data_IF_652621122084
#
_entry.id   IF_652621122084
#
_cell.length_a   1.000
_cell.length_b   1.000
_cell.length_c   1.000
_cell.angle_alpha   90.00
_cell.angle_beta   90.00
_cell.angle_gamma   90.00
#
_symmetry.space_group_name_H-M   'P 1'
#
loop_
_entity.id
_entity.type
_entity.pdbx_description
1 polymer ?
#
# COMPACT_ATOMS: atom_id res chain seq x y z
N UNK A 1 -12.65 10.37 17.29
CA UNK A 1 -11.80 11.55 16.64
C UNK A 1 -11.12 11.56 15.79
N UNK A 2 -11.12 12.13 14.63
CA UNK A 2 -10.31 11.98 13.87
C UNK A 2 -8.62 12.67 14.18
N UNK A 3 -7.70 12.45 14.19
CA UNK A 3 -6.03 13.37 14.23
C UNK A 3 -6.16 14.38 13.50
N UNK A 4 -6.98 14.70 12.40
CA UNK A 4 -6.93 16.29 12.25
C UNK A 4 -8.38 16.80 12.83
N UNK A 5 -9.48 16.23 13.52
CA UNK A 5 -10.45 17.13 14.91
C UNK A 5 -9.45 17.22 15.62
N UNK A 6 -8.41 16.45 16.31
CA UNK A 6 -7.55 16.91 17.60
C UNK A 6 -6.78 18.02 17.43
N UNK A 7 -5.71 18.03 16.15
CA UNK A 7 -5.47 19.19 15.40
C UNK A 7 -6.02 20.48 15.60
N UNK A 8 -7.06 20.59 15.19
CA UNK A 8 -8.25 21.17 15.02
C UNK A 8 -8.94 22.33 16.01
N UNK A 9 -8.72 21.11 17.44
CA UNK A 9 -9.24 21.31 19.16
C UNK A 9 -8.03 22.29 19.50
N UNK A 10 -6.50 21.50 19.81
CA UNK A 10 -5.53 22.26 20.13
C UNK A 10 -5.54 23.89 19.62
N UNK A 11 -5.42 23.71 18.12
CA UNK A 11 -4.89 24.67 17.39
C UNK A 11 -6.28 25.10 15.93
N UNK A 12 -7.34 25.86 16.64
CA UNK A 12 -8.58 25.90 16.04
C UNK A 12 -8.33 26.67 14.39
N UNK A 13 -8.92 26.25 13.78
CA UNK A 13 -8.45 27.05 12.50
C UNK A 13 -8.95 28.71 12.44
N UNK A 14 -8.33 29.93 11.40
CA UNK A 14 -7.73 30.72 11.74
C UNK A 14 -7.82 31.25 10.62
N UNK A 15 -9.22 32.37 9.86
CA UNK A 15 -9.33 32.92 8.92
C UNK A 15 -9.66 31.97 7.59
N UNK A 16 -10.19 30.53 7.88
CA UNK A 16 -10.01 29.62 6.66
C UNK A 16 -8.91 28.59 7.05
N UNK A 17 -8.04 28.43 7.91
CA UNK A 17 -6.49 27.94 7.81
C UNK A 17 -6.89 27.61 8.75
N UNK A 18 -6.83 25.47 8.39
CA UNK A 18 -6.85 24.99 8.93
C UNK A 18 -5.19 24.51 9.37
N UNK A 19 -5.06 23.73 10.85
CA UNK A 19 -3.48 23.22 11.01
C UNK A 19 -3.36 21.94 10.15
N UNK A 20 -2.02 21.83 9.52
CA UNK A 20 -1.44 20.52 9.04
C UNK A 20 -0.45 19.90 9.68
N UNK A 21 0.03 19.03 9.52
CA UNK A 21 1.36 17.83 9.96
C UNK A 21 2.53 18.82 9.18
N UNK A 22 3.58 19.13 10.20
CA UNK A 22 4.84 19.77 9.05
C UNK A 22 5.99 18.86 9.64
N UNK A 23 5.68 17.55 10.54
CA UNK A 23 6.74 16.30 10.89
C UNK A 23 5.58 15.23 11.96
N UNK A 24 6.18 14.44 11.27
CA UNK A 24 5.65 13.15 11.57
C UNK A 24 6.04 12.37 13.01
N UNK A 25 5.40 11.71 13.70
CA UNK A 25 5.96 10.61 14.53
C UNK A 25 6.90 9.92 14.50
N UNK A 26 8.19 9.57 14.56
CA UNK A 26 8.95 8.50 14.31
C UNK A 26 10.16 8.89 12.72
N UNK A 27 9.40 10.26 12.27
CA UNK A 27 10.09 10.65 11.86
C UNK A 27 11.96 11.24 11.68
N UNK A 28 12.65 10.34 11.06
CA UNK A 28 13.72 10.48 11.44
C UNK A 28 14.67 12.03 10.91
N UNK A 29 14.92 12.46 12.30
CA UNK A 29 15.63 13.89 12.13
C UNK A 29 16.77 13.86 12.58
N UNK A 30 18.06 14.67 12.36
CA UNK A 30 19.57 14.35 12.69
C UNK A 30 19.91 13.93 13.94
N UNK A 31 18.73 14.03 15.12
CA UNK A 31 19.62 13.96 16.14
C UNK A 31 18.30 12.32 16.47
N UNK A 32 17.94 11.21 15.87
CA UNK A 32 16.83 10.17 15.97
C UNK A 32 15.65 10.40 15.39
N UNK A 33 14.82 9.52 16.10
CA UNK A 33 13.41 9.99 15.85
C UNK A 33 12.44 10.48 16.42
N UNK A 34 11.95 11.22 15.69
CA UNK A 34 10.87 12.28 16.38
C UNK A 34 10.19 11.83 17.16
N UNK A 35 9.71 12.30 18.39
CA UNK A 35 8.79 11.91 19.52
C UNK A 35 7.43 11.94 19.46
N UNK A 36 6.82 13.41 18.81
CA UNK A 36 5.72 13.46 18.36
C UNK A 36 5.28 13.53 16.58
N UNK A 37 4.24 14.57 17.06
CA UNK A 37 3.94 15.49 15.73
C UNK A 37 4.17 16.68 15.61
N UNK A 38 4.78 17.39 14.71
CA UNK A 38 4.94 18.81 14.67
C UNK A 38 3.61 18.86 13.93
N UNK A 39 3.28 20.33 14.01
CA UNK A 39 2.24 21.16 13.20
C UNK A 39 1.47 22.62 13.23
N UNK A 40 1.50 23.00 12.64
CA UNK A 40 0.73 24.75 12.66
C UNK A 40 0.24 24.87 11.10
N UNK A 41 -0.54 26.41 11.15
CA UNK A 41 -1.34 26.71 10.33
C UNK A 41 -0.05 26.62 8.31
N UNK A 42 -0.94 26.38 7.52
CA UNK A 42 -0.21 26.61 6.04
C UNK A 42 0.51 27.89 5.59
N UNK A 43 1.50 28.03 5.68
CA UNK A 43 2.17 29.30 5.22
C UNK A 43 3.57 29.35 6.24
N UNK A 44 3.52 28.67 6.79
CA UNK A 44 5.25 28.74 7.69
C UNK A 44 5.44 29.05 8.24
N UNK A 45 6.39 29.75 8.74
CA UNK A 45 7.28 31.08 9.57
C UNK A 45 6.34 32.70 9.36
N UNK A 46 5.24 32.76 8.56
CA UNK A 46 4.71 33.77 8.34
C UNK A 46 2.91 33.94 8.90
N UNK A 47 2.26 35.32 8.76
CA UNK A 47 1.18 35.25 9.70
C UNK A 47 0.77 34.76 10.61
N UNK A 48 -0.47 34.19 10.55
CA UNK A 48 -1.23 34.00 11.70
C UNK A 48 -0.18 32.81 12.61
N UNK A 49 0.72 32.31 11.99
CA UNK A 49 1.97 31.53 13.08
C UNK A 49 3.22 31.90 13.51
N UNK A 50 2.82 33.81 13.48
CA UNK A 50 3.94 34.37 14.31
C UNK A 50 2.83 35.27 15.39
N UNK A 51 2.04 34.97 14.74
CA UNK A 51 1.18 35.86 16.81
C UNK A 51 0.43 35.25 17.61
N UNK A 52 1.45 34.00 17.89
CA UNK A 52 1.17 33.31 19.02
C UNK A 52 -0.28 32.77 18.97
N UNK A 53 -1.22 32.02 18.04
CA UNK A 53 -2.15 31.70 18.17
C UNK A 53 -2.62 30.64 19.88
N UNK A 54 -3.49 30.74 20.28
CA UNK A 54 -4.03 30.31 21.74
C UNK A 54 -4.30 28.41 21.10
N UNK A 55 -3.40 27.91 22.41
CA UNK A 55 -3.75 26.37 22.39
C UNK A 55 -4.63 25.91 23.49
N UNK A 56 -5.11 25.05 23.03
CA UNK A 56 -6.50 24.50 23.42
C UNK A 56 -6.16 22.99 23.95
N UNK A 57 -6.77 22.17 25.60
CA UNK A 57 -6.57 21.07 25.71
C UNK A 57 -7.41 19.86 24.75
N UNK A 58 -6.69 19.03 24.44
CA UNK A 58 -7.64 17.93 23.21
C UNK A 58 -7.90 16.88 24.08
N UNK A 59 -8.13 17.31 25.14
CA UNK A 59 -8.62 15.94 26.19
C UNK A 59 -9.50 16.28 27.71
N UNK A 60 -10.17 15.68 28.12
CA UNK A 60 -10.50 16.02 29.35
C UNK A 60 -9.38 15.50 30.43
N UNK A 61 -8.95 15.73 31.44
CA UNK A 61 -7.89 15.50 32.41
C UNK A 61 -7.16 16.61 33.41
N UNK A 62 -5.94 16.52 34.14
CA UNK A 62 -5.45 16.74 35.25
C UNK A 62 -4.42 17.45 34.36
N UNK A 63 -3.68 18.89 34.89
CA UNK A 63 -3.12 19.14 34.30
C UNK A 63 -1.55 18.83 35.27
N UNK A 64 -0.06 18.01 34.79
CA UNK A 64 0.45 17.53 35.30
C UNK A 64 1.79 18.43 35.68
N UNK A 65 2.14 18.69 34.33
CA UNK A 65 3.29 19.64 34.19
C UNK A 65 2.98 21.05 33.39
N UNK A 66 3.66 21.85 33.84
CA UNK A 66 3.59 23.35 32.85
C UNK A 66 5.55 23.68 33.10
N UNK A 67 5.82 23.85 32.01
CA UNK A 67 6.93 25.38 31.60
C UNK A 67 7.99 24.25 31.15
N UNK A 68 9.47 24.42 32.23
CA UNK A 68 9.95 23.86 31.76
C UNK A 68 11.05 24.51 30.49
N UNK A 69 12.45 23.56 30.13
CA UNK A 69 13.09 24.15 29.16
C UNK A 69 12.28 24.32 28.09
N UNK A 70 11.25 23.56 27.21
CA UNK A 70 10.42 23.14 25.88
C UNK A 70 9.21 24.25 25.94
N UNK A 71 8.95 25.03 27.60
CA UNK A 71 7.24 25.01 27.55
C UNK A 71 6.66 24.34 27.15
N UNK A 72 6.48 23.07 28.21
CA UNK A 72 5.71 22.13 28.13
C UNK A 72 4.21 22.38 29.05
N UNK A 73 3.18 21.48 28.27
CA UNK A 73 2.28 21.81 29.09
C UNK A 73 1.72 19.93 28.90
N UNK A 74 1.53 19.31 30.24
CA UNK A 74 1.45 18.20 29.99
C UNK A 74 -0.24 17.75 31.11
N UNK A 75 -0.71 16.81 30.13
CA UNK A 75 -2.03 17.15 30.39
C UNK A 75 -2.49 15.13 30.81
N UNK A 76 -2.73 14.65 31.79
CA UNK A 76 -3.25 13.12 32.10
C UNK A 76 -4.61 12.97 32.17
N UNK A 77 -5.12 12.23 30.78
CA UNK A 77 -6.43 11.68 31.05
C UNK A 77 -6.79 10.88 31.69
N UNK A 78 -8.46 10.38 31.45
CA UNK A 78 -8.81 8.74 32.15
C UNK A 78 -8.53 7.63 32.26
N UNK A 79 -7.45 7.29 31.23
CA UNK A 79 -6.75 5.75 31.48
C UNK A 79 -5.28 6.55 32.02
N UNK A 80 -4.71 7.76 32.27
CA UNK A 80 -3.67 7.85 32.42
C UNK A 80 -2.63 7.88 31.09
N UNK A 81 -2.87 8.31 30.13
CA UNK A 81 -2.10 8.83 28.91
C UNK A 81 -2.02 10.53 29.13
N UNK A 82 -0.31 10.26 28.89
CA UNK A 82 -0.03 11.81 29.25
C UNK A 82 0.11 12.65 27.84
N UNK A 83 -0.71 13.97 27.64
CA UNK A 83 -0.65 13.98 26.24
C UNK A 83 0.45 15.86 26.81
N UNK A 84 1.24 15.87 25.85
CA UNK A 84 2.55 16.70 26.07
C UNK A 84 2.27 17.68 24.97
N UNK A 85 2.35 18.91 25.10
CA UNK A 85 2.38 19.76 24.10
C UNK A 85 3.27 21.17 24.23
N UNK A 86 4.62 20.92 23.49
CA UNK A 86 5.71 21.93 23.79
C UNK A 86 6.25 23.11 23.09
N UNK A 87 7.71 23.68 22.89
CA UNK A 87 7.62 24.87 22.44
C UNK A 87 6.76 25.92 22.27
N UNK A 88 5.61 25.62 23.55
CA UNK A 88 4.41 26.96 24.05
C UNK A 88 5.52 28.55 24.13
N UNK A 89 4.89 29.61 23.82
CA UNK A 89 5.68 30.90 23.94
C UNK A 89 4.98 31.30 25.28
N UNK A 90 3.43 31.26 25.94
CA UNK A 90 3.17 31.45 26.87
C UNK A 90 2.49 30.10 27.74
N UNK A 91 1.73 30.04 29.00
CA UNK A 91 1.20 28.61 29.43
C UNK A 91 0.41 29.05 30.29
N UNK A 92 -0.60 28.97 30.44
CA UNK A 92 -2.04 29.62 31.21
C UNK A 92 -2.67 28.80 31.91
N UNK A 93 -2.32 27.65 31.93
CA UNK A 93 -2.73 26.67 33.30
C UNK A 93 -1.72 26.28 34.30
N UNK A 94 -2.27 25.72 35.51
CA UNK A 94 -1.56 24.88 37.07
C UNK A 94 -1.67 23.89 37.02
N UNK A 95 0.05 23.46 37.33
CA UNK A 95 -0.76 22.10 38.08
C UNK A 95 -1.82 22.00 38.75
N UNK A 96 -2.29 20.44 38.32
CA UNK A 96 -3.74 19.74 39.61
C UNK A 96 -4.86 20.56 38.89
N UNK A 97 -4.34 21.55 37.99
CA UNK A 97 -6.06 22.42 37.07
C UNK A 97 -7.02 21.06 36.31
N UNK A 98 -8.18 20.62 36.24
CA UNK A 98 -8.90 20.01 35.81
C UNK A 98 -9.13 20.98 34.35
N UNK A 99 -8.73 20.12 32.67
CA UNK A 99 -9.64 21.11 31.67
C UNK A 99 -10.19 20.07 30.76
N UNK A 100 -11.06 20.41 30.27
CA UNK A 100 -11.43 19.60 29.04
C UNK A 100 -11.41 20.00 27.82
N UNK A 101 -11.68 19.54 26.82
CA UNK A 101 -11.50 19.79 25.48
C UNK A 101 -11.69 21.21 24.76
N UNK A 102 -10.69 22.13 24.67
CA UNK A 102 -10.77 23.51 23.72
C UNK A 102 -10.60 24.16 25.16
N UNK A 103 -10.57 23.76 25.86
CA UNK A 103 -9.45 24.31 27.35
C UNK A 103 -8.63 25.24 27.04
N UNK A 104 -8.45 26.65 27.28
CA UNK A 104 -7.11 27.82 26.38
C UNK A 104 -6.27 27.70 27.59
N UNK A 105 -4.95 26.94 26.86
CA UNK A 105 -3.89 25.97 27.81
C UNK A 105 -2.72 26.54 27.45
N UNK A 106 -2.73 27.98 26.71
CA UNK A 106 -1.11 28.61 26.18
C UNK A 106 -1.16 29.20 25.10
N UNK A 107 0.05 29.47 24.71
CA UNK A 107 0.24 30.20 22.75
C UNK A 107 0.92 28.87 22.57
N UNK A 108 1.03 29.05 21.02
CA UNK A 108 1.73 28.84 20.27
C UNK A 108 3.33 29.32 19.99
N UNK A 109 4.63 28.84 20.04
CA UNK A 109 5.74 29.14 20.00
C UNK A 109 6.41 28.52 19.39
N UNK A 110 8.19 29.05 19.48
CA UNK A 110 9.25 28.19 19.35
C UNK A 110 10.30 28.29 20.14
N UNK A 111 9.95 27.62 21.77
CA UNK A 111 10.69 27.42 23.13
C UNK A 111 11.39 26.42 22.51
N UNK A 112 12.62 26.44 22.77
CA UNK A 112 13.87 25.35 23.06
C UNK A 112 14.74 25.74 24.56
N UNK A 113 15.64 24.90 24.84
CA UNK A 113 16.55 24.80 25.85
C UNK A 113 17.32 25.86 25.38
N UNK A 114 18.01 26.29 24.60
CA UNK A 114 18.58 27.49 24.45
C UNK A 114 17.69 28.99 24.22
N UNK A 115 15.98 29.06 24.40
CA UNK A 115 15.65 30.74 24.46
C UNK A 115 14.14 30.01 23.97
N UNK A 116 13.62 31.62 23.75
CA UNK A 116 12.08 31.42 23.47
C UNK A 116 11.67 31.30 22.13
N UNK A 117 12.67 31.50 21.50
CA UNK A 117 12.50 31.48 19.63
C UNK A 117 13.66 30.90 18.89
N UNK A 118 14.15 29.38 19.87
CA UNK A 118 14.92 28.89 19.08
C UNK A 118 14.48 27.83 18.09
N UNK A 119 13.18 27.53 17.84
CA UNK A 119 12.56 26.88 17.00
C UNK A 119 11.57 27.73 15.82
N UNK A 120 11.51 27.22 14.75
CA UNK A 120 10.23 28.29 14.31
C UNK A 120 8.92 27.58 14.87
N UNK A 121 8.08 28.72 14.86
CA UNK A 121 7.13 28.40 15.63
C UNK A 121 5.84 27.43 15.00
N UNK A 122 5.46 26.34 15.67
CA UNK A 122 5.38 25.27 15.58
C UNK A 122 4.33 24.33 16.85
N UNK A 123 3.44 23.66 16.89
CA UNK A 123 2.78 22.87 18.24
C UNK A 123 3.90 21.34 17.81
N UNK A 124 4.21 21.08 18.93
CA UNK A 124 5.02 19.72 18.82
C UNK A 124 4.04 19.20 19.81
N UNK A 125 3.23 18.03 19.46
CA UNK A 125 2.60 17.45 20.00
C UNK A 125 2.88 15.60 20.52
N UNK A 126 3.67 15.46 21.54
CA UNK A 126 3.63 14.15 21.93
C UNK A 126 3.01 13.33 23.16
N UNK A 127 2.63 12.75 23.18
CA UNK A 127 2.16 11.38 23.83
C UNK A 127 3.03 10.10 24.41
N UNK A 128 3.01 9.88 25.86
CA UNK A 128 3.32 8.97 26.45
C UNK A 128 1.75 7.84 27.15
N UNK A 129 1.92 6.75 26.94
CA UNK A 129 0.81 5.72 28.25
C UNK A 129 1.15 6.06 29.65
N UNK A 130 0.15 5.05 30.24
CA UNK A 130 0.31 5.46 31.83
C UNK A 130 1.51 4.27 31.94
N UNK A 131 2.40 3.85 31.77
CA UNK A 131 3.88 3.63 31.79
C UNK A 131 4.63 4.35 31.49
N UNK A 132 4.53 5.15 31.00
CA UNK A 132 5.59 6.54 30.00
C UNK A 132 6.41 5.79 28.89
N UNK A 133 5.62 5.17 28.62
CA UNK A 133 6.25 4.83 27.03
C UNK A 133 5.48 5.80 25.61
N UNK A 134 6.19 6.35 24.82
CA UNK A 134 6.17 6.96 24.10
C UNK A 134 4.83 6.28 22.92
N UNK A 135 4.01 7.05 22.37
CA UNK A 135 2.71 6.29 21.72
C UNK A 135 2.61 7.10 20.80
N UNK A 136 2.14 7.25 19.46
CA UNK A 136 2.22 7.90 18.20
C UNK A 136 1.04 8.61 18.65
N UNK A 137 0.51 9.92 18.35
CA UNK A 137 -0.31 10.52 18.93
C UNK A 137 -1.36 10.31 17.52
N UNK A 138 -0.59 10.62 16.13
CA UNK A 138 -1.57 10.23 14.95
C UNK A 138 -2.35 8.75 15.17
N UNK A 139 -2.03 7.46 15.12
CA UNK A 139 -2.55 6.39 15.71
C UNK A 139 -3.15 6.34 16.72
N UNK A 140 -3.00 6.84 18.02
CA UNK A 140 -3.95 6.61 18.79
C UNK A 140 -5.02 7.51 19.16
N UNK A 141 -4.91 8.66 17.86
CA UNK A 141 -6.45 9.45 17.97
C UNK A 141 -7.21 8.67 16.92
N UNK A 142 -6.40 8.13 15.74
CA UNK A 142 -7.24 7.37 14.37
C UNK A 142 -8.18 5.97 14.84
N UNK A 143 -7.19 5.58 15.76
CA UNK A 143 -7.62 4.24 16.12
C UNK A 143 -9.09 4.54 16.72
N UNK A 144 -9.38 5.45 17.88
CA UNK A 144 -10.25 6.19 18.76
C UNK A 144 -11.45 6.62 17.94
N UNK A 145 -11.31 6.93 16.78
CA UNK A 145 -12.47 7.42 15.86
C UNK A 145 -13.38 5.79 15.41
N UNK A 146 -12.88 4.59 15.31
CA UNK A 146 -13.65 3.74 15.22
C UNK A 146 -14.17 2.84 16.78
N UNK A 147 -14.06 3.50 17.85
CA UNK A 147 -15.06 3.21 19.11
C UNK A 147 -14.00 1.73 20.20
N UNK A 148 -13.23 1.92 19.86
CA UNK A 148 -12.25 0.68 20.62
C UNK A 148 -11.82 1.49 22.06
N UNK A 149 -12.43 1.58 23.06
CA UNK A 149 -12.04 1.49 24.54
C UNK A 149 -10.77 0.11 24.48
N UNK A 150 -9.76 0.58 25.40
CA UNK A 150 -8.46 -0.29 25.48
C UNK A 150 -8.41 -1.22 26.23
N UNK A 151 -7.60 -2.07 25.90
CA UNK A 151 -7.31 -3.15 26.93
C UNK A 151 -5.43 -3.76 26.64
N UNK A 152 -4.43 -3.66 27.61
CA UNK A 152 -3.41 -3.87 28.43
C UNK A 152 -2.41 -4.56 27.49
N UNK A 153 -1.14 -4.05 27.74
CA UNK A 153 0.22 -4.73 27.74
C UNK A 153 0.98 -5.96 26.73
N UNK A 154 1.76 -5.73 26.03
CA UNK A 154 2.76 -6.42 25.41
C UNK A 154 2.57 -7.41 24.55
N UNK A 155 3.28 -7.58 23.18
CA UNK A 155 5.03 -7.26 23.29
C UNK A 155 5.23 -6.53 22.25
N UNK A 156 6.61 -5.96 22.57
CA UNK A 156 7.47 -5.06 21.73
C UNK A 156 6.81 -4.70 20.39
N UNK A 157 6.30 -3.93 19.82
CA UNK A 157 6.09 -2.99 18.92
C UNK A 157 6.69 -3.35 17.70
N UNK A 158 6.09 -4.32 16.50
CA UNK A 158 6.74 -3.98 15.26
C UNK A 158 6.88 -2.80 14.88
N UNK A 159 7.88 -2.51 14.30
CA UNK A 159 8.13 -1.09 13.96
C UNK A 159 7.99 0.02 14.62
N UNK A 160 9.14 0.07 16.01
CA UNK A 160 9.08 1.04 16.80
C UNK A 160 10.57 2.20 16.68
N UNK A 161 10.99 1.28 14.88
CA UNK A 161 11.88 2.36 14.05
C UNK A 161 11.35 2.59 12.58
N UNK A 162 9.62 2.57 12.88
CA UNK A 162 9.18 2.93 11.15
C UNK A 162 9.34 1.96 10.09
N UNK A 163 9.93 0.64 10.84
CA UNK A 163 10.05 -0.12 9.78
C UNK A 163 9.58 -1.29 10.32
N UNK A 164 8.41 -1.98 9.57
CA UNK A 164 7.70 -3.67 9.74
C UNK A 164 9.07 -4.64 8.72
N UNK A 165 9.15 -5.36 9.72
CA UNK A 165 9.91 -6.64 9.23
C UNK A 165 9.89 -7.79 9.46
N UNK A 166 10.66 -8.92 9.21
CA UNK A 166 10.06 -10.73 9.63
C UNK A 166 10.60 -10.28 10.90
N UNK A 167 9.94 -11.32 11.62
CA UNK A 167 10.06 -11.17 13.10
C UNK A 167 9.04 -10.47 13.82
N UNK A 168 8.78 -9.24 13.42
CA UNK A 168 8.25 -8.93 14.90
C UNK A 168 6.70 -9.08 14.79
N UNK A 169 6.00 -8.41 15.73
CA UNK A 169 4.80 -8.43 15.99
C UNK A 169 3.73 -7.71 16.49
N UNK A 170 2.40 -7.68 16.70
CA UNK A 170 1.91 -6.63 16.94
C UNK A 170 0.43 -5.93 16.12
N UNK A 171 0.09 -4.95 16.28
CA UNK A 171 -0.93 -4.08 15.86
C UNK A 171 -0.43 -3.63 14.42
N UNK A 172 0.62 -3.19 14.43
CA UNK A 172 0.93 -2.40 13.63
C UNK A 172 1.31 -3.48 11.96
N UNK A 173 1.76 -4.60 12.52
CA UNK A 173 2.40 -5.45 11.34
C UNK A 173 0.45 -6.14 11.01
N UNK A 174 -0.78 -6.01 11.94
CA UNK A 174 -1.41 -6.52 11.62
C UNK A 174 -2.45 -5.43 10.72
N UNK A 175 -2.42 -4.46 11.03
CA UNK A 175 -2.71 -3.47 9.99
C UNK A 175 -2.21 -3.36 8.57
N UNK A 176 -0.87 -3.71 8.80
CA UNK A 176 0.08 -3.76 7.54
C UNK A 176 -0.76 -5.17 6.74
N UNK A 177 -0.93 -6.47 7.10
CA UNK A 177 -1.70 -7.37 6.82
C UNK A 177 -3.12 -7.20 6.20
N UNK A 178 -3.92 -6.88 6.73
CA UNK A 178 -5.22 -5.88 6.63
C UNK A 178 -5.43 -5.20 5.23
N UNK A 179 -4.15 -4.36 5.50
CA UNK A 179 -3.96 -3.40 4.42
C UNK A 179 -3.59 -3.79 3.05
N UNK A 180 -2.48 -4.59 3.06
CA UNK A 180 -2.05 -5.51 2.13
C UNK A 180 -3.41 -6.50 1.44
N UNK A 181 -4.31 -7.24 2.50
CA UNK A 181 -4.96 -8.13 2.29
C UNK A 181 -6.63 -7.24 1.52
N UNK A 182 -6.64 -6.23 1.44
CA UNK A 182 -7.57 -5.29 0.97
C UNK A 182 -6.97 -4.40 -0.24
N UNK A 183 -5.96 -4.37 -0.11
CA UNK A 183 -5.13 -3.89 -1.55
C UNK A 183 -4.92 -5.44 -2.73
N UNK A 184 -5.65 -6.67 -2.38
CA UNK A 184 -5.44 -7.69 -2.76
C UNK A 184 -3.85 -8.40 -3.27
N UNK A 185 -2.97 -7.59 -2.24
CA UNK A 185 -1.53 -8.38 -1.72
C UNK A 185 -1.87 -9.75 -1.46
N UNK A 186 -1.26 -10.86 -1.45
CA UNK A 186 -1.28 -12.47 -0.92
C UNK A 186 0.15 -12.53 -1.20
N UNK A 187 0.43 -14.32 -0.23
CA UNK A 187 1.67 -15.33 -0.22
C UNK A 187 2.08 -15.65 -1.75
N UNK A 188 2.83 -15.69 -1.89
CA UNK A 188 3.54 -16.53 -3.39
C UNK A 188 1.99 -17.54 -3.80
N UNK A 189 1.63 -18.25 -2.58
CA UNK A 189 1.02 -19.71 -3.14
C UNK A 189 -0.69 -18.35 -3.41
N UNK A 190 -0.74 -17.47 -3.47
CA UNK A 190 -1.91 -16.88 -3.49
C UNK A 190 -2.70 -16.87 -2.56
N UNK A 191 -2.35 -17.19 -1.55
CA UNK A 191 -3.75 -16.82 -0.49
C UNK A 191 -3.37 -16.00 0.79
N UNK A 192 -4.62 -15.37 1.43
CA UNK A 192 -4.95 -13.85 1.92
C UNK A 192 -3.84 -14.00 3.35
N UNK A 193 -3.25 -12.86 3.47
CA UNK A 193 -2.58 -13.36 4.56
C UNK A 193 -3.43 -13.70 5.94
N UNK A 194 -2.96 -14.01 6.78
CA UNK A 194 -3.68 -14.04 8.19
C UNK A 194 -3.43 -12.45 9.04
N UNK A 195 -4.60 -12.03 9.29
CA UNK A 195 -4.50 -10.76 10.11
C UNK A 195 -3.88 -10.84 11.90
N UNK A 196 -3.15 -11.91 11.67
CA UNK A 196 -2.67 -11.84 13.26
C UNK A 196 -1.68 -11.52 14.01
N UNK A 197 -0.94 -10.37 13.46
CA UNK A 197 -0.42 -9.48 13.98
C UNK A 197 1.16 -9.89 13.70
N UNK A 198 1.36 -11.05 13.31
CA UNK A 198 3.00 -11.87 13.26
C UNK A 198 3.13 -11.50 12.22
N UNK A 199 4.63 -10.81 12.01
CA UNK A 199 5.30 -10.78 10.30
C UNK A 199 6.06 -11.61 10.15
N UNK A 200 5.04 -12.85 9.71
CA UNK A 200 5.87 -14.13 9.34
C UNK A 200 6.53 -13.61 7.72
N UNK A 201 6.91 -15.33 7.37
CA UNK A 201 7.19 -15.27 5.88
C UNK A 201 6.16 -14.44 4.86
N UNK A 202 4.87 -15.07 5.05
CA UNK A 202 3.79 -14.61 4.21
C UNK A 202 3.52 -13.31 4.09
N UNK A 203 3.89 -12.30 5.09
CA UNK A 203 3.79 -10.86 5.21
C UNK A 203 4.99 -10.48 4.49
N UNK A 204 5.84 -10.88 4.37
CA UNK A 204 7.43 -10.51 3.59
C UNK A 204 7.05 -10.90 2.68
N UNK A 205 6.83 -11.83 2.23
CA UNK A 205 6.31 -12.14 0.27
C UNK A 205 5.22 -11.35 0.50
N UNK A 206 4.05 -10.80 1.04
CA UNK A 206 3.23 -9.49 0.46
C UNK A 206 3.99 -8.46 -0.27
N UNK A 207 4.43 -8.22 1.39
CA UNK A 207 5.12 -6.77 1.10
C UNK A 207 6.22 -6.75 0.03
N UNK A 208 6.72 -7.67 -0.17
CA UNK A 208 7.86 -8.16 -1.35
C UNK A 208 7.25 -7.82 -2.79
N UNK A 209 6.31 -8.49 -2.99
CA UNK A 209 5.27 -8.39 -3.84
C UNK A 209 4.81 -6.97 -4.18
N UNK A 210 3.82 -6.54 -3.03
CA UNK A 210 3.54 -4.89 -3.68
C UNK A 210 4.49 -4.25 -3.67
N UNK A 211 6.20 -4.09 -3.09
CA UNK A 211 7.28 -3.20 -3.84
C UNK A 211 7.25 -3.53 -4.88
N UNK A 212 7.84 -4.41 -5.42
CA UNK A 212 7.94 -4.73 -7.02
C UNK A 212 6.62 -4.68 -7.62
N UNK A 213 5.41 -4.39 -7.29
CA UNK A 213 4.38 -4.21 -8.16
C UNK A 213 4.41 -2.49 -8.15
N UNK A 214 4.64 -1.53 -6.96
CA UNK A 214 4.74 -0.52 -7.46
C UNK A 214 6.03 0.27 -7.45
N UNK A 215 6.78 -0.24 -7.88
CA UNK A 215 8.10 -0.03 -8.35
C UNK A 215 9.37 0.57 -7.41
N UNK A 216 8.93 -0.22 -6.23
CA UNK A 216 9.86 -0.16 -5.04
C UNK A 216 11.13 -0.96 -4.85
N UNK A 217 11.85 -0.18 -3.85
CA UNK A 217 12.85 -1.81 -3.58
C UNK A 217 12.29 -3.10 -2.81
N UNK A 218 12.13 -4.16 -3.48
CA UNK A 218 12.17 -5.26 -2.93
C UNK A 218 12.65 -5.99 -2.05
N UNK A 219 12.69 -5.79 -0.96
CA UNK A 219 12.81 -6.09 0.44
C UNK A 219 12.53 -6.83 1.56
N UNK A 220 11.07 -7.02 0.97
CA UNK A 220 10.05 -7.30 1.75
C UNK A 220 10.15 -6.61 3.19
N UNK A 221 10.33 -5.48 3.37
CA UNK A 221 10.81 -4.94 4.72
C UNK A 221 9.66 -3.42 4.40
N UNK A 222 8.61 -3.48 5.51
CA UNK A 222 7.87 -2.42 5.15
C UNK A 222 8.22 -1.20 5.94
N UNK A 223 9.28 -0.30 4.97
CA UNK A 223 10.01 0.64 5.54
C UNK A 223 8.94 1.82 5.23
N UNK A 224 9.42 2.95 5.11
CA UNK A 224 8.85 4.69 5.08
C UNK A 224 7.90 4.33 3.30
N UNK A 225 9.05 4.29 2.61
CA UNK A 225 8.11 4.53 1.15
C UNK A 225 7.52 3.40 0.72
N UNK A 226 7.61 2.20 1.17
CA UNK A 226 6.64 1.13 1.28
C UNK A 226 5.59 1.38 2.31
N UNK A 227 5.28 1.91 3.16
CA UNK A 227 4.07 2.33 4.19
C UNK A 227 3.76 3.72 3.43
N UNK A 228 4.55 4.14 2.85
CA UNK A 228 3.34 5.40 2.16
C UNK A 228 2.94 4.81 0.56
N UNK A 229 3.19 4.30 0.12
CA UNK A 229 3.07 3.79 -0.91
C UNK A 229 1.71 3.15 -0.75
N UNK A 230 1.71 1.80 0.55
CA UNK A 230 0.59 1.18 1.31
C UNK A 230 -0.65 1.98 1.13
N UNK A 231 -0.35 3.49 1.93
CA UNK A 231 -1.60 4.09 2.43
C UNK A 231 -2.15 5.09 0.95
N UNK A 232 -1.36 5.15 0.33
CA UNK A 232 -1.50 6.00 -1.65
C UNK A 232 -2.21 4.90 -1.94
N UNK A 233 -2.01 3.58 -1.96
CA UNK A 233 -2.72 2.67 -3.21
C UNK A 233 -4.26 2.59 -2.94
N UNK A 234 -5.02 2.46 -4.33
CA UNK A 234 -6.16 2.08 -4.31
C UNK A 234 -6.63 0.40 -3.98
N UNK A 235 -7.39 -0.07 -3.62
CA UNK A 235 -7.81 -1.61 -3.53
C UNK A 235 -7.81 -1.76 -5.21
N UNK A 236 -6.78 -3.21 -5.33
CA UNK A 236 -6.87 -3.58 -6.53
C UNK A 236 -9.03 -3.95 -6.69
N UNK A 237 -9.21 -3.12 -8.36
CA UNK A 237 -10.52 -3.74 -8.57
C UNK A 237 -10.23 -5.26 -8.71
N UNK A 238 -11.14 -6.16 -8.14
CA UNK A 238 -11.78 -7.56 -8.06
C UNK A 238 -11.25 -7.79 -9.32
N UNK A 239 -9.82 -8.59 -9.48
CA UNK A 239 -9.29 -8.74 -10.93
C UNK A 239 -7.89 -8.76 -11.08
N UNK A 240 -6.82 -8.01 -9.67
CA UNK A 240 -5.54 -8.56 -9.59
C UNK A 240 -4.97 -9.02 -8.79
N UNK A 241 -6.02 -10.05 -8.38
CA UNK A 241 -5.14 -11.41 -7.97
C UNK A 241 -5.21 -12.33 -8.95
N UNK A 242 -4.89 -11.97 -10.55
CA UNK A 242 -4.55 -12.82 -11.31
C UNK A 242 -2.39 -12.81 -11.47
N UNK A 243 -1.66 -13.71 -11.14
CA UNK A 243 -0.29 -13.97 -11.46
C UNK A 243 0.00 -13.50 -13.32
N UNK A 244 0.58 -12.46 -12.77
CA UNK A 244 0.85 -12.12 -14.79
C UNK A 244 1.06 -13.53 -15.63
N UNK A 245 0.81 -13.01 -17.09
CA UNK A 245 0.88 -14.95 -17.60
C UNK A 245 2.98 -14.47 -17.50
N UNK A 246 3.11 -13.99 -17.26
CA UNK A 246 4.57 -14.10 -17.09
C UNK A 246 5.57 -14.75 -15.43
N UNK A 247 4.47 -15.00 -14.50
CA UNK A 247 4.84 -15.40 -13.51
C UNK A 247 4.66 -17.05 -13.88
N UNK A 248 5.82 -17.62 -12.81
CA UNK A 248 5.77 -19.08 -12.59
C UNK A 248 4.23 -19.97 -12.32
N UNK A 249 3.81 -19.56 -11.38
CA UNK A 249 2.24 -19.93 -11.01
C UNK A 249 0.94 -19.27 -11.76
N UNK A 250 0.89 -18.72 -12.52
CA UNK A 250 0.07 -18.63 -13.97
C UNK A 250 -0.36 -19.87 -14.61
N UNK A 251 -1.56 -20.18 -14.58
CA UNK A 251 -2.05 -21.30 -15.86
C UNK A 251 -1.19 -21.13 -16.81
N UNK A 252 -1.30 -20.51 -17.55
CA UNK A 252 -0.58 -20.14 -19.30
C UNK A 252 0.99 -19.67 -18.53
N UNK A 253 1.63 -19.76 -17.66
CA UNK A 253 3.20 -19.27 -17.67
C UNK A 253 3.71 -19.98 -19.11
N UNK A 254 2.91 -21.50 -19.25
CA UNK A 254 4.26 -22.55 -19.59
C UNK A 254 3.77 -22.05 -20.92
N UNK A 255 2.73 -21.42 -21.75
CA UNK A 255 3.03 -20.88 -22.89
C UNK A 255 3.20 -19.34 -23.37
N UNK A 256 3.47 -18.58 -22.18
CA UNK A 256 4.29 -17.48 -22.15
C UNK A 256 6.11 -18.11 -22.34
N UNK A 257 6.75 -19.11 -21.58
CA UNK A 257 7.49 -19.38 -21.76
C UNK A 257 8.08 -19.79 -23.55
N UNK A 258 6.95 -20.43 -24.01
CA UNK A 258 7.42 -21.29 -25.30
C UNK A 258 7.12 -20.06 -25.61
N UNK A 259 6.11 -18.82 -25.51
CA UNK A 259 5.73 -17.65 -26.53
C UNK A 259 7.09 -16.78 -26.86
N UNK A 260 8.38 -16.69 -25.39
CA UNK A 260 9.13 -16.20 -25.19
C UNK A 260 10.66 -16.91 -25.78
N UNK A 261 10.83 -18.07 -25.94
CA UNK A 261 11.94 -18.94 -26.56
C UNK A 261 11.84 -18.88 -28.00
N UNK A 262 10.29 -18.74 -28.50
CA UNK A 262 10.38 -18.75 -30.17
C UNK A 262 10.57 -17.08 -30.11
N UNK A 263 10.27 -16.10 -29.69
CA UNK A 263 10.33 -15.04 -30.11
C UNK A 263 12.27 -14.57 -29.86
N UNK A 264 12.97 -14.94 -29.38
CA UNK A 264 14.17 -15.06 -28.78
C UNK A 264 14.85 -15.54 -29.91
N UNK A 265 14.70 -17.16 -30.68
CA UNK A 265 15.06 -17.89 -32.14
C UNK A 265 15.18 -16.70 -33.00
N UNK A 266 13.79 -15.85 -33.12
CA UNK A 266 13.83 -14.97 -34.14
C UNK A 266 14.85 -13.58 -34.52
N UNK A 267 15.25 -13.75 -32.97
CA UNK A 267 16.10 -12.53 -32.98
C UNK A 267 15.70 -11.17 -33.48
N UNK A 268 16.35 -9.99 -34.03
CA UNK A 268 16.17 -8.70 -33.42
C UNK A 268 15.92 -8.42 -34.87
N UNK A 269 15.73 -8.83 -35.87
CA UNK A 269 15.16 -9.00 -37.13
C UNK A 269 13.57 -9.16 -37.15
N UNK A 270 12.99 -9.43 -36.37
CA UNK A 270 11.80 -9.61 -35.87
C UNK A 270 10.87 -8.32 -35.04
N UNK A 271 11.68 -7.11 -35.21
CA UNK A 271 11.29 -6.25 -34.75
C UNK A 271 11.44 -6.00 -32.90
N UNK A 272 11.31 -6.74 -32.36
CA UNK A 272 11.62 -7.03 -30.86
C UNK A 272 13.34 -6.11 -30.52
N UNK A 273 13.51 -5.58 -30.07
CA UNK A 273 14.57 -4.63 -30.01
C UNK A 273 15.49 -4.91 -29.13
N UNK A 274 14.95 -5.43 -27.64
CA UNK A 274 15.71 -5.71 -26.42
C UNK A 274 14.74 -6.96 -25.76
N UNK A 275 14.72 -7.04 -24.53
CA UNK A 275 14.55 -8.10 -23.54
C UNK A 275 13.35 -7.49 -23.16
N UNK A 276 12.66 -6.67 -22.84
CA UNK A 276 11.72 -5.89 -22.54
C UNK A 276 10.44 -6.04 -23.57
N UNK A 277 11.13 -5.61 -24.78
CA UNK A 277 9.67 -5.85 -25.96
C UNK A 277 9.62 -7.84 -25.84
N UNK A 278 10.31 -8.39 -26.18
CA UNK A 278 10.16 -10.06 -25.99
C UNK A 278 9.22 -10.37 -24.92
N UNK A 279 9.43 -9.74 -23.81
CA UNK A 279 8.86 -10.24 -22.82
C UNK A 279 7.39 -10.06 -23.08
N UNK A 280 6.93 -8.55 -22.78
CA UNK A 280 5.97 -8.20 -24.18
C UNK A 280 5.25 -8.45 -25.12
N UNK A 281 5.90 -8.83 -25.99
CA UNK A 281 5.56 -9.82 -27.06
C UNK A 281 4.86 -11.34 -26.63
N UNK A 282 5.71 -11.89 -26.05
CA UNK A 282 5.60 -12.98 -25.75
C UNK A 282 4.12 -13.03 -24.83
N UNK A 283 3.82 -11.67 -23.85
CA UNK A 283 2.36 -12.05 -23.27
C UNK A 283 1.17 -11.41 -24.10
N UNK A 284 1.57 -10.80 -24.94
CA UNK A 284 0.47 -10.31 -25.99
C UNK A 284 0.20 -11.93 -26.83
N UNK A 285 1.16 -12.52 -27.00
CA UNK A 285 1.12 -13.93 -28.05
C UNK A 285 0.50 -14.86 -27.22
N UNK A 286 0.39 -14.96 -25.78
CA UNK A 286 0.44 -16.04 -25.12
C UNK A 286 -1.75 -15.39 -24.50
N UNK A 287 -1.35 -14.56 -24.74
CA UNK A 287 -3.04 -14.04 -24.68
C UNK A 287 -3.70 -14.02 -26.26
N UNK A 288 -3.29 -13.89 -26.81
CA UNK A 288 -4.32 -14.30 -28.41
C UNK A 288 -4.11 -15.82 -28.84
N UNK A 289 -3.13 -16.70 -28.18
CA UNK A 289 -3.17 -17.82 -28.46
C UNK A 289 -4.19 -18.91 -26.98
N UNK A 290 -4.23 -18.05 -26.11
CA UNK A 290 -5.13 -18.44 -25.01
C UNK A 290 -6.48 -18.04 -25.42
N UNK A 291 -6.62 -16.92 -25.84
CA UNK A 291 -8.20 -16.64 -26.30
C UNK A 291 -8.51 -17.19 -27.66
N UNK A 292 -7.28 -17.82 -28.58
CA UNK A 292 -7.49 -18.82 -30.10
C UNK A 292 -7.68 -20.05 -29.64
N UNK A 293 -7.90 -20.42 -28.40
CA UNK A 293 -8.07 -21.99 -27.96
C UNK A 293 -7.06 -22.75 -27.49
N UNK A 294 -5.97 -21.99 -27.88
CA UNK A 294 -4.54 -22.75 -27.70
C UNK A 294 -4.48 -23.85 -26.19
N UNK A 295 -3.25 -24.30 -26.06
CA UNK A 295 -3.56 -24.73 -24.47
C UNK A 295 -1.62 -24.67 -24.39
N UNK A 296 -0.93 -24.69 -25.72
CA UNK A 296 0.44 -24.51 -25.82
C UNK A 296 1.24 -23.69 -27.31
N UNK A 297 2.38 -23.40 -27.42
CA UNK A 297 2.46 -23.35 -28.52
C UNK A 297 3.95 -23.82 -28.84
N UNK A 298 3.96 -24.43 -29.80
CA UNK A 298 4.89 -25.35 -30.16
C UNK A 298 6.19 -24.79 -31.04
N UNK A 299 5.53 -23.48 -31.58
CA UNK A 299 6.24 -22.70 -33.07
C UNK A 299 5.97 -21.28 -32.72
N UNK A 300 6.39 -20.23 -33.12
CA UNK A 300 6.74 -18.78 -32.89
C UNK A 300 7.29 -18.75 -34.89
N UNK A 301 7.06 -18.04 -35.54
CA UNK A 301 7.29 -17.52 -36.67
C UNK A 301 7.13 -15.95 -37.22
N UNK A 302 7.27 -15.77 -37.77
CA UNK A 302 7.27 -14.17 -38.35
C UNK A 302 6.48 -14.32 -39.52
N UNK A 303 5.64 -13.77 -39.67
CA UNK A 303 4.85 -13.37 -40.82
C UNK A 303 5.96 -12.69 -41.82
N UNK A 304 5.66 -13.10 -43.15
CA UNK A 304 6.56 -12.61 -44.52
C UNK A 304 6.44 -11.12 -44.83
N UNK A 305 5.85 -10.65 -44.29
CA UNK A 305 5.75 -9.09 -44.72
C UNK A 305 6.44 -8.21 -42.88
N UNK A 306 6.65 -9.19 -42.12
CA UNK A 306 7.90 -8.63 -40.73
C UNK A 306 6.76 -7.90 -40.03
N UNK A 307 5.20 -7.58 -40.34
CA UNK A 307 4.29 -7.13 -39.38
C UNK A 307 4.12 -7.44 -38.03
N UNK A 308 4.38 -8.67 -38.35
CA UNK A 308 3.45 -9.80 -36.66
C UNK A 308 4.74 -10.74 -36.78
N UNK A 309 3.66 -11.78 -35.84
CA UNK A 309 4.30 -13.11 -35.54
C UNK A 309 2.77 -13.94 -35.28
N UNK A 310 3.43 -15.45 -35.89
CA UNK A 310 2.36 -16.20 -35.26
C UNK A 310 2.77 -17.05 -34.22
N UNK A 311 1.96 -17.80 -33.08
CA UNK A 311 2.19 -18.76 -32.69
C UNK A 311 1.23 -19.76 -33.01
N UNK A 312 2.10 -20.93 -33.30
CA UNK A 312 1.72 -22.39 -34.01
C UNK A 312 1.96 -23.71 -32.43
N UNK A 313 0.32 -23.98 -32.72
CA UNK A 313 0.27 -25.54 -31.82
C UNK A 313 0.59 -26.76 -32.85
N UNK A 314 1.05 -27.61 -33.12
CA UNK A 314 0.89 -28.43 -33.76
C UNK A 314 2.13 -28.52 -34.96
N UNK A 315 2.37 -29.20 -36.04
CA UNK A 315 3.79 -29.03 -36.91
C UNK A 315 2.93 -28.13 -38.38
N UNK A 316 4.23 -27.77 -38.09
CA UNK A 316 4.26 -26.47 -39.17
C UNK A 316 3.89 -26.89 -40.70
N UNK A 317 3.55 -28.26 -41.03
CA UNK A 317 3.24 -28.92 -42.19
C UNK A 317 2.35 -29.24 -42.22
N UNK A 318 1.31 -29.62 -40.89
CA UNK A 318 0.27 -30.29 -40.54
C UNK A 318 -0.70 -29.26 -40.69
N UNK A 319 -1.78 -29.46 -42.10
CA UNK A 319 -3.03 -28.90 -41.95
C UNK A 319 -3.61 -28.85 -40.86
N UNK A 320 -4.10 -29.56 -40.02
CA UNK A 320 -4.16 -29.15 -38.77
C UNK A 320 -3.85 -28.43 -37.66
N UNK A 321 -2.77 -28.12 -37.85
CA UNK A 321 -1.95 -27.14 -37.14
C UNK A 321 -3.06 -25.76 -36.72
N UNK A 322 -2.90 -25.25 -35.64
CA UNK A 322 -3.64 -23.90 -34.77
C UNK A 322 -2.79 -23.24 -35.50
N UNK A 323 -2.76 -21.96 -35.26
CA UNK A 323 -2.16 -20.68 -35.79
C UNK A 323 -3.07 -19.42 -34.99
N UNK A 324 -2.49 -18.84 -34.78
CA UNK A 324 -3.27 -17.20 -33.99
C UNK A 324 -1.87 -16.24 -34.47
N UNK A 325 -2.08 -14.88 -34.76
CA UNK A 325 -1.92 -13.53 -35.17
C UNK A 325 -1.17 -12.63 -34.27
N UNK A 326 -0.37 -12.46 -33.71
CA UNK A 326 -0.05 -10.95 -32.64
C UNK A 326 0.90 -9.56 -33.81
N UNK A 327 0.09 -8.82 -33.87
CA UNK A 327 0.79 -7.73 -34.29
C UNK A 327 2.06 -6.97 -33.69
N UNK A 328 3.46 -6.87 -34.78
CA UNK A 328 4.59 -6.47 -33.41
C UNK A 328 4.10 -5.06 -32.83
N UNK A 329 4.29 -4.09 -33.62
CA UNK A 329 3.48 -3.06 -32.99
C UNK A 329 2.54 -3.19 -31.54
N UNK A 330 1.77 -3.41 -31.90
CA UNK A 330 0.80 -3.54 -31.06
C UNK A 330 1.65 -4.56 -29.59
N UNK A 331 1.72 -5.42 -30.15
CA UNK A 331 3.09 -6.34 -28.96
C UNK A 331 3.94 -5.79 -28.13
N UNK A 332 4.37 -4.81 -28.79
CA UNK A 332 5.55 -4.18 -27.88
C UNK A 332 4.97 -2.94 -27.16
N UNK A 333 3.99 -2.13 -27.34
CA UNK A 333 3.05 -1.47 -26.69
C UNK A 333 2.28 -1.81 -25.67
N UNK A 334 1.73 -3.36 -25.93
CA UNK A 334 0.41 -3.71 -24.63
C UNK A 334 1.80 -4.31 -23.44
N UNK A 335 1.53 -3.61 -22.39
CA UNK A 335 2.32 -4.10 -20.81
C UNK A 335 1.97 -5.95 -20.62
N UNK A 336 2.85 -6.32 -20.32
CA UNK A 336 2.47 -7.88 -19.56
C UNK A 336 1.49 -7.82 -18.42
N UNK A 337 1.22 -7.04 -17.76
CA UNK A 337 0.34 -6.70 -17.06
C UNK A 337 -1.03 -6.38 -17.07
N UNK A 338 -1.17 -5.41 -18.60
CA UNK A 338 -2.65 -5.05 -19.41
C UNK A 338 -2.96 -7.07 -20.25
N UNK A 339 -1.73 -7.34 -20.58
CA UNK A 339 -2.11 -8.65 -21.16
C UNK A 339 -2.57 -9.70 -20.38
N UNK A 340 -2.29 -9.65 -18.91
CA UNK A 340 -2.56 -10.71 -18.18
C UNK A 340 -3.88 -9.89 -17.29
N UNK A 341 -4.71 -9.11 -17.96
CA UNK A 341 -5.81 -8.42 -17.38
C UNK A 341 -6.95 -8.82 -18.45
N UNK A 342 -6.31 -8.69 -19.80
CA UNK A 342 -7.23 -8.64 -20.82
C UNK A 342 -7.49 -10.53 -20.48
N UNK A 343 -6.66 -11.17 -20.37
CA UNK A 343 -6.65 -12.66 -20.08
C UNK A 343 -7.81 -13.05 -19.22
N UNK A 344 -7.19 -12.23 -18.47
CA UNK A 344 -8.21 -12.53 -17.06
C UNK A 344 -9.73 -12.62 -17.00
N UNK A 345 -10.13 -11.60 -17.76
CA UNK A 345 -11.65 -10.82 -18.12
C UNK A 345 -12.38 -11.51 -19.54
N UNK A 346 -11.44 -12.33 -20.31
CA UNK A 346 -12.09 -12.49 -21.70
C UNK A 346 -11.92 -14.37 -21.60
N UNK A 347 -11.02 -15.28 -20.07
CA UNK A 347 -11.25 -16.45 -19.84
C UNK A 347 -12.23 -17.19 -19.52
N UNK A 348 -13.09 -16.39 -18.56
CA UNK A 348 -14.50 -16.85 -17.86
C UNK A 348 -15.56 -17.28 -19.27
N UNK A 349 -15.38 -16.00 -20.08
CA UNK A 349 -16.32 -16.16 -20.97
C UNK A 349 -16.65 -17.25 -22.18
N UNK A 350 -15.21 -18.11 -22.42
CA UNK A 350 -14.76 -18.64 -23.34
C UNK A 350 -14.67 -19.93 -22.78
N UNK A 351 -15.05 -20.54 -21.05
CA UNK A 351 -15.16 -21.72 -20.90
C UNK A 351 -16.56 -22.06 -21.16
N UNK A 352 -17.63 -20.57 -20.54
CA UNK A 352 -19.14 -20.74 -20.50
C UNK A 352 -19.38 -21.06 -22.30
N UNK A 353 -18.80 -21.00 -23.60
CA UNK A 353 -18.90 -21.22 -24.70
C UNK A 353 -18.73 -22.44 -25.18
N UNK A 354 -17.24 -22.54 -24.52
CA UNK A 354 -16.82 -24.13 -24.80
C UNK A 354 -18.00 -25.30 -24.28
N UNK A 355 -18.18 -25.12 -22.84
CA UNK A 355 -19.38 -26.08 -22.34
C UNK A 355 -20.66 -26.16 -23.09
N UNK A 356 -21.02 -24.79 -23.80
CA UNK A 356 -22.18 -24.77 -24.43
C UNK A 356 -22.09 -25.52 -25.96
N UNK A 357 -20.88 -25.57 -26.21
CA UNK A 357 -21.35 -26.01 -27.79
C UNK A 357 -20.45 -27.53 -27.25
N UNK A 358 -19.88 -27.71 -26.50
CA UNK A 358 -19.82 -29.61 -25.80
C UNK A 358 -21.24 -30.17 -25.62
N UNK A 359 -22.24 -29.26 -24.98
CA UNK A 359 -23.17 -29.78 -24.56
C UNK A 359 -24.15 -29.85 -26.05
N UNK A 360 -24.12 -29.09 -26.29
CA UNK A 360 -25.06 -28.85 -27.88
C UNK A 360 -24.64 -30.01 -28.85
N UNK A 361 -23.14 -30.31 -28.93
CA UNK A 361 -22.43 -31.52 -29.82
C UNK A 361 -23.12 -32.68 -29.12
N UNK A 362 -23.24 -33.30 -27.57
CA UNK A 362 -23.63 -33.87 -26.83
C UNK A 362 -25.45 -34.73 -27.33
N UNK A 363 -25.95 -33.46 -27.19
CA UNK A 363 -27.93 -33.74 -28.10
C UNK A 363 -27.63 -33.92 -29.16
N UNK A 364 -26.67 -33.63 -29.76
CA UNK A 364 -26.79 -34.15 -31.64
C UNK A 364 -26.41 -35.44 -31.75
N UNK A 365 -25.82 -36.40 -30.85
CA UNK A 365 -25.81 -37.72 -31.08
C UNK A 365 -27.06 -38.45 -31.34
N UNK A 366 -26.85 -39.07 -32.32
CA UNK A 366 -28.34 -39.64 -32.75
C UNK A 366 -28.22 -40.93 -31.65
N UNK A 367 -28.83 -41.64 -31.05
CA UNK A 367 -29.47 -42.60 -30.35
C UNK A 367 -28.82 -43.75 -31.05
N UNK A 368 -27.65 -44.41 -30.38
CA UNK A 368 -27.20 -46.21 -31.07
C UNK A 368 -28.48 -46.76 -30.72
N UNK A 369 -28.69 -46.92 -32.18
CA UNK A 369 -29.66 -48.29 -32.47
C UNK A 369 -28.57 -49.80 -31.84
N UNK A 370 -28.96 -50.06 -31.13
CA UNK A 370 -28.72 -51.56 -30.52
C UNK A 370 -29.46 -52.48 -31.28
N UNK A 371 -28.91 -53.26 -32.25
CA UNK A 371 -29.38 -53.97 -33.08
C UNK A 371 -28.98 -55.69 -32.01
N UNK A 372 -30.13 -56.52 -31.49
CA UNK A 372 -30.04 -57.47 -30.97
C UNK A 372 -30.42 -58.51 -31.99
#
# INVERSE_FOLDING_TARGET
MSYQDVMNTILPPQQGRSPHITGHYGEHRGNGPHGGSDFNYVGGQAGVNLTHPTLHSPVTGTVEFVGGRYGTVTIVDGEGNRHQLLHTQSQSVVVGQRVEPGTPIGTMGGRGPNGEAQYAQHVHYQMKDAQGNNINPETFWSQREHGGRSAAAAPAAAGADGVLRQGERGQDVRALQETLNRLGYRDDQGRALAADGDFGERSRQAVARFQRENGLHEDGIAGRDTLKALGEAAPRREGGDRALISDPSHPNNGMYRQALAGLERLGPEAGFRNAQDRERAAATLTYEAAVGGMNRIDHVVQNVNGSGVFAVQGGLNDPAHHRVFANTQQAVSQSVEQSSQRLAQDAPAQQATQQQSQQQNQQQQPPRMSLG
#
